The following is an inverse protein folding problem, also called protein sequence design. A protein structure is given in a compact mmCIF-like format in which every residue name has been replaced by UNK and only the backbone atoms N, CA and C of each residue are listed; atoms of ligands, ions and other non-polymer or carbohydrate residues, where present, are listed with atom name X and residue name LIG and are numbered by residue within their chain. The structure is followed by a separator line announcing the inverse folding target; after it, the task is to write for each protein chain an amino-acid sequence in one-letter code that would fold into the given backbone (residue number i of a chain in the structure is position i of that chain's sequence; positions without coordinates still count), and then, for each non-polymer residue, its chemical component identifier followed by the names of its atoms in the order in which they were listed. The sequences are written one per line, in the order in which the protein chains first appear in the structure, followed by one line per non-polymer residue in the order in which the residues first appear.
data_IF_979324634349
#
_entry.id   IF_979324634349
#
_cell.length_a   1.000
_cell.length_b   1.000
_cell.length_c   1.000
_cell.angle_alpha   90.00
_cell.angle_beta   90.00
_cell.angle_gamma   90.00
#
_symmetry.space_group_name_H-M   'P 1'
#
loop_
_entity.id
_entity.type
_entity.pdbx_description
1 polymer ?
#
# COMPACT_ATOMS: atom_id res chain seq x y z
N UNK A 1 -14.27 53.03 14.71
CA UNK A 1 -14.62 51.52 15.01
C UNK A 1 -14.71 50.54 13.98
N UNK A 2 -15.20 51.32 12.49
CA UNK A 2 -14.83 50.18 11.59
C UNK A 2 -13.45 49.60 11.21
N UNK A 3 -12.36 49.89 11.47
CA UNK A 3 -10.43 49.81 11.33
C UNK A 3 -10.71 48.74 12.36
N UNK A 4 -10.95 48.85 13.72
CA UNK A 4 -10.42 47.80 14.30
C UNK A 4 -11.83 46.45 14.09
N UNK A 5 -12.80 46.64 13.76
CA UNK A 5 -13.67 45.82 13.14
C UNK A 5 -13.57 44.65 12.04
N UNK A 6 -12.25 45.39 11.37
CA UNK A 6 -11.62 44.82 10.25
C UNK A 6 -10.49 43.85 10.69
N UNK A 7 -9.84 44.54 11.67
CA UNK A 7 -8.60 43.96 11.94
C UNK A 7 -8.74 42.36 12.81
N UNK A 8 -9.95 42.45 13.76
CA UNK A 8 -11.05 41.24 14.45
C UNK A 8 -11.40 40.12 13.38
N UNK A 9 -11.90 40.78 12.56
CA UNK A 9 -12.35 40.16 11.34
C UNK A 9 -11.32 38.90 10.75
N UNK A 10 -9.92 39.41 10.68
CA UNK A 10 -9.10 39.25 9.73
C UNK A 10 -7.95 38.02 10.73
N UNK A 11 -8.32 38.27 12.04
CA UNK A 11 -7.75 37.57 13.26
C UNK A 11 -8.50 36.60 13.46
N UNK A 12 -9.95 36.61 13.15
CA UNK A 12 -11.09 35.54 12.98
C UNK A 12 -11.00 34.84 11.82
N UNK A 13 -10.71 34.89 10.61
CA UNK A 13 -10.28 34.42 9.41
C UNK A 13 -9.11 33.47 9.37
N UNK A 14 -8.05 33.88 9.94
CA UNK A 14 -6.44 33.50 10.19
C UNK A 14 -6.82 32.67 11.07
N UNK A 15 -7.30 32.68 12.51
CA UNK A 15 -7.64 31.53 13.32
C UNK A 15 -8.09 30.55 13.61
N UNK A 16 -9.30 30.66 11.99
CA UNK A 16 -10.08 29.40 12.04
C UNK A 16 -9.14 28.85 11.34
N UNK A 17 -8.31 27.62 11.79
CA UNK A 17 -7.53 26.84 11.18
C UNK A 17 -8.42 25.92 10.09
N UNK A 18 -7.66 26.81 8.85
CA UNK A 18 -8.27 25.91 6.92
C UNK A 18 -7.98 24.43 7.38
N UNK A 19 -9.41 24.01 8.17
CA UNK A 19 -9.69 22.63 7.73
C UNK A 19 -9.63 21.92 6.59
N UNK A 20 -8.86 22.46 5.47
CA UNK A 20 -8.53 21.52 4.17
C UNK A 20 -7.20 20.95 4.14
N UNK A 21 -6.74 21.19 5.94
CA UNK A 21 -5.62 19.80 5.93
C UNK A 21 -6.56 18.62 5.95
N UNK A 22 -6.50 17.81 4.58
CA UNK A 22 -6.73 16.57 4.19
C UNK A 22 -6.18 15.64 5.88
N UNK A 23 -6.73 14.46 5.95
CA UNK A 23 -6.12 13.50 6.95
C UNK A 23 -4.64 12.71 6.32
N UNK A 24 -4.48 12.90 5.29
CA UNK A 24 -3.21 12.48 4.70
C UNK A 24 -2.76 13.64 3.56
N UNK A 25 -1.49 14.04 4.15
CA UNK A 25 -0.82 14.95 3.04
C UNK A 25 0.62 15.43 3.81
N UNK A 26 1.48 15.56 3.37
CA UNK A 26 2.30 15.84 3.51
C UNK A 26 3.42 16.68 3.06
N UNK A 27 4.34 17.87 3.65
CA UNK A 27 4.92 18.90 3.25
C UNK A 27 5.91 17.93 1.97
N UNK A 28 5.66 16.94 0.94
CA UNK A 28 6.53 16.49 0.29
C UNK A 28 7.94 17.26 -0.27
N UNK A 29 7.57 19.06 -0.66
CA UNK A 29 8.22 20.03 -1.19
C UNK A 29 9.12 20.35 0.20
N UNK A 30 8.71 20.39 1.04
CA UNK A 30 9.59 21.06 2.59
C UNK A 30 10.85 20.81 2.31
N UNK A 31 11.99 21.62 2.18
CA UNK A 31 13.32 21.61 2.17
C UNK A 31 13.83 21.39 3.36
N UNK A 32 13.24 20.98 4.60
CA UNK A 32 13.54 20.51 5.74
C UNK A 32 12.89 19.75 6.07
N UNK A 33 12.02 18.46 5.94
CA UNK A 33 11.33 17.82 6.29
C UNK A 33 11.49 16.72 7.74
N UNK A 34 10.93 17.69 8.86
CA UNK A 34 11.62 16.95 10.03
C UNK A 34 11.08 15.63 10.59
N UNK A 35 10.75 15.15 9.81
CA UNK A 35 10.47 13.31 10.34
C UNK A 35 11.42 12.59 9.38
N UNK A 36 11.89 13.18 8.31
CA UNK A 36 13.14 12.78 7.77
C UNK A 36 13.70 12.87 7.95
N UNK A 37 14.45 14.18 9.14
CA UNK A 37 15.42 14.56 9.33
C UNK A 37 16.06 13.97 10.55
N UNK A 38 14.69 13.27 11.23
CA UNK A 38 14.58 12.82 12.93
C UNK A 38 15.28 11.29 12.15
N UNK A 39 14.26 10.82 11.23
CA UNK A 39 14.84 9.45 10.86
C UNK A 39 16.28 8.84 10.38
N UNK A 40 17.00 10.32 9.93
CA UNK A 40 18.32 10.43 9.52
C UNK A 40 19.36 10.07 10.61
N UNK A 41 19.26 11.22 11.66
CA UNK A 41 19.64 11.05 12.99
C UNK A 41 19.58 9.87 13.86
N UNK A 42 18.27 9.24 13.92
CA UNK A 42 18.08 8.13 14.57
C UNK A 42 18.26 6.82 14.17
N UNK A 43 18.76 6.47 12.91
CA UNK A 43 19.62 5.91 12.37
C UNK A 43 21.04 5.87 11.88
N UNK A 44 21.53 7.55 12.17
CA UNK A 44 22.78 7.53 12.15
C UNK A 44 22.95 7.45 10.78
N UNK A 45 22.69 7.96 9.53
CA UNK A 45 22.53 7.91 8.16
C UNK A 45 24.20 8.95 8.15
N UNK A 46 24.65 8.48 6.92
CA UNK A 46 25.46 9.47 6.00
C UNK A 46 24.79 10.20 5.33
N UNK A 47 25.75 11.49 4.85
CA UNK A 47 24.74 12.59 3.41
C UNK A 47 24.22 11.97 2.36
N UNK A 48 25.12 10.85 1.93
CA UNK A 48 24.55 10.07 0.70
C UNK A 48 23.84 9.10 0.95
N UNK A 49 23.37 8.58 1.99
CA UNK A 49 22.24 7.33 2.47
C UNK A 49 21.16 8.23 3.18
N UNK A 50 21.33 9.72 3.68
CA UNK A 50 20.35 10.36 3.80
C UNK A 50 19.37 11.05 2.41
N UNK A 51 20.49 11.33 1.67
CA UNK A 51 19.66 11.99 0.70
C UNK A 51 18.90 10.69 -0.51
N UNK A 52 19.47 9.84 -0.26
CA UNK A 52 18.78 8.69 -1.01
C UNK A 52 17.51 8.16 -0.26
N UNK A 53 17.67 7.89 1.14
CA UNK A 53 16.58 7.95 2.02
C UNK A 53 15.23 8.65 1.82
N UNK A 54 15.55 10.32 1.98
CA UNK A 54 14.82 11.22 1.45
C UNK A 54 14.18 10.88 0.46
N UNK A 55 14.85 11.31 -0.65
CA UNK A 55 14.20 10.96 -2.42
C UNK A 55 13.56 9.59 -1.75
N UNK A 56 13.71 8.23 -1.66
CA UNK A 56 12.70 7.20 -2.02
C UNK A 56 11.54 7.48 -0.78
N UNK A 57 11.64 7.88 0.16
CA UNK A 57 10.35 8.15 1.42
C UNK A 57 9.48 9.20 1.06
N UNK A 58 10.34 10.37 -0.16
CA UNK A 58 9.06 11.64 -0.63
C UNK A 58 8.72 10.98 -1.55
N UNK A 59 9.37 10.07 -2.54
CA UNK A 59 8.92 9.84 -3.83
C UNK A 59 7.69 8.51 -3.59
N UNK A 60 7.65 7.56 -2.68
CA UNK A 60 7.15 6.80 -2.65
C UNK A 60 5.87 7.43 -1.61
N UNK A 61 5.70 7.96 -0.89
CA UNK A 61 5.27 8.72 -0.36
C UNK A 61 3.65 9.33 -1.03
N UNK A 62 3.97 10.55 -1.53
CA UNK A 62 3.08 11.07 -3.07
C UNK A 62 2.53 9.85 -3.52
N UNK A 63 3.23 8.83 -3.78
CA UNK A 63 2.33 7.39 -5.14
C UNK A 63 1.42 7.18 -3.56
N UNK A 64 1.47 7.18 -2.23
CA UNK A 64 0.96 6.61 -1.26
C UNK A 64 -0.10 7.03 -1.85
N UNK A 65 0.14 8.53 -0.94
CA UNK A 65 -1.03 9.54 -0.76
C UNK A 65 -1.85 9.86 -1.79
N UNK A 66 -1.57 9.71 -3.43
CA UNK A 66 -2.39 9.66 -4.20
C UNK A 66 -2.99 8.68 -4.66
N UNK A 67 -2.83 7.35 -4.24
CA UNK A 67 -3.63 6.46 -4.04
C UNK A 67 -4.72 6.25 -3.08
N UNK A 68 -3.97 6.80 -2.08
CA UNK A 68 -5.35 6.65 -1.21
C UNK A 68 -6.24 7.40 -1.00
N UNK A 69 -6.00 9.06 -1.69
CA UNK A 69 -6.99 10.00 -1.86
C UNK A 69 -8.39 9.28 -3.04
N UNK A 70 -8.04 8.50 -3.55
CA UNK A 70 -9.05 7.69 -4.88
C UNK A 70 -10.22 8.17 -3.95
N UNK A 71 -11.45 8.03 -4.69
CA UNK A 71 -12.74 7.71 -3.96
C UNK A 71 -13.17 6.14 -3.70
N UNK A 72 -13.84 6.07 -2.95
CA UNK A 72 -13.84 4.61 -1.37
C UNK A 72 -14.63 3.87 -2.43
N UNK A 73 -15.13 3.99 -3.57
CA UNK A 73 -15.39 2.94 -4.36
C UNK A 73 -14.60 2.07 -5.19
N UNK A 74 -13.06 2.59 -4.38
CA UNK A 74 -11.96 1.92 -5.54
C UNK A 74 -10.90 1.18 -4.26
N UNK A 75 -11.06 1.72 -2.77
CA UNK A 75 -10.18 1.01 -2.01
C UNK A 75 -9.64 -0.22 -1.57
N UNK A 76 -10.18 -1.23 -1.82
CA UNK A 76 -10.11 -2.25 -2.19
C UNK A 76 -8.80 -2.69 -3.36
N UNK A 77 -8.45 -2.08 -4.79
CA UNK A 77 -7.64 -1.73 -5.59
C UNK A 77 -6.85 -1.01 -4.86
N UNK A 78 -7.22 -0.20 -4.40
CA UNK A 78 -5.92 0.87 -4.15
C UNK A 78 -5.01 0.20 -2.47
N UNK A 79 -5.70 -0.74 -1.75
CA UNK A 79 -4.76 -1.16 -0.53
C UNK A 79 -4.37 -2.20 -0.99
N UNK A 80 -4.10 -3.19 -2.10
CA UNK A 80 -3.76 -3.98 -3.03
C UNK A 80 -2.37 -3.03 -3.29
N UNK A 81 -2.76 -2.04 -4.15
CA UNK A 81 -1.64 -1.32 -4.70
C UNK A 81 -0.73 -0.30 -3.50
N UNK A 82 -1.35 -0.12 -2.41
CA UNK A 82 -0.20 1.15 -1.56
C UNK A 82 0.14 0.08 -0.55
N UNK A 83 -0.18 -1.73 -0.43
CA UNK A 83 0.42 -2.33 0.00
C UNK A 83 1.71 -2.49 -0.91
N UNK A 84 1.38 -2.85 -2.56
CA UNK A 84 2.59 -3.14 -3.31
C UNK A 84 4.19 -1.67 -3.35
N UNK A 85 3.42 -0.45 -3.18
CA UNK A 85 3.95 0.52 -2.96
C UNK A 85 5.14 0.61 -1.82
N UNK A 86 4.13 0.39 -0.94
CA UNK A 86 5.43 0.20 0.22
C UNK A 86 5.99 -0.88 0.25
N UNK A 87 5.62 -2.19 -0.17
CA UNK A 87 7.02 -3.14 -0.11
C UNK A 87 8.01 -2.80 -1.07
N UNK A 88 7.65 -1.74 -2.13
CA UNK A 88 8.59 -1.28 -3.35
C UNK A 88 9.48 -0.66 -2.38
N UNK A 89 9.05 0.41 -2.00
CA UNK A 89 9.70 1.48 -1.21
C UNK A 89 10.89 0.60 -0.38
N UNK A 90 10.24 -0.36 0.20
CA UNK A 90 11.21 -0.99 1.31
C UNK A 90 11.83 -1.64 0.81
N UNK A 91 12.44 -2.77 -0.41
CA UNK A 91 12.94 -2.59 -0.89
C UNK A 91 14.03 -1.76 -1.39
N UNK A 92 13.96 -1.13 -1.83
CA UNK A 92 14.71 0.06 -2.31
C UNK A 92 15.25 0.60 -1.02
N UNK A 93 14.97 0.67 0.03
CA UNK A 93 15.77 0.96 1.61
C UNK A 93 16.70 0.31 1.75
N UNK A 94 16.29 -1.30 1.67
CA UNK A 94 17.34 -2.22 1.70
C UNK A 94 17.97 -2.41 1.40
N UNK A 95 18.67 -1.84 -0.40
CA UNK A 95 20.02 -1.14 -0.92
C UNK A 95 20.78 -0.29 -0.44
N UNK A 96 20.32 0.79 0.10
CA UNK A 96 20.90 1.72 0.93
C UNK A 96 21.07 2.05 2.47
N UNK A 97 20.47 1.27 2.95
CA UNK A 97 20.65 0.90 4.75
C UNK A 97 21.19 -0.41 5.05
N UNK A 98 21.96 -0.63 5.71
CA UNK A 98 22.51 -1.63 6.24
C UNK A 98 21.71 -2.53 6.96
N UNK A 99 21.80 -3.85 7.44
CA UNK A 99 20.64 -4.44 7.98
C UNK A 99 19.97 -3.81 9.24
N UNK A 100 21.40 -3.20 10.12
CA UNK A 100 20.95 -3.17 11.37
C UNK A 100 20.17 -1.38 11.15
N UNK A 101 20.81 -0.88 10.06
CA UNK A 101 19.91 0.54 10.05
C UNK A 101 18.39 0.29 9.79
N UNK A 102 18.07 -0.68 8.40
CA UNK A 102 16.42 -1.08 7.77
C UNK A 102 15.86 -1.91 9.15
N UNK A 103 16.39 -2.54 9.98
CA UNK A 103 15.59 -2.71 11.32
C UNK A 103 15.15 -1.86 12.28
N UNK A 104 16.13 -0.73 12.31
CA UNK A 104 15.42 0.15 13.11
C UNK A 104 14.66 1.43 12.54
N UNK A 105 14.68 1.25 10.87
CA UNK A 105 13.31 2.12 10.37
C UNK A 105 12.14 1.18 9.90
N UNK A 106 12.42 -0.52 10.18
CA UNK A 106 10.84 -1.34 10.59
C UNK A 106 10.21 -0.79 11.91
N UNK A 107 11.64 -1.07 12.68
CA UNK A 107 10.88 -0.14 14.35
C UNK A 107 10.21 0.94 14.26
N UNK A 108 10.83 1.79 13.90
CA UNK A 108 9.97 3.64 13.91
C UNK A 108 8.73 3.54 13.05
N UNK A 109 8.80 3.25 12.23
CA UNK A 109 7.65 2.90 11.08
C UNK A 109 6.40 2.27 11.95
N UNK A 110 6.42 1.41 12.57
CA UNK A 110 5.38 0.98 13.35
C UNK A 110 5.26 1.69 14.76
N UNK A 111 6.21 2.20 15.26
CA UNK A 111 6.17 3.02 16.50
C UNK A 111 5.38 4.40 16.43
N UNK A 112 5.44 4.71 14.54
CA UNK A 112 4.98 5.93 14.53
C UNK A 112 4.95 6.25 12.96
N UNK A 113 4.17 5.37 12.38
CA UNK A 113 3.52 5.26 10.80
C UNK A 113 4.11 7.02 9.91
N UNK A 114 3.52 7.88 10.56
CA UNK A 114 3.91 9.69 9.98
C UNK A 114 5.42 9.99 9.90
N UNK A 115 6.25 9.11 10.71
CA UNK A 115 7.69 9.72 10.47
C UNK A 115 8.31 9.10 8.98
N UNK A 116 8.01 8.52 7.98
CA UNK A 116 8.01 8.51 6.95
C UNK A 116 7.05 8.76 6.03
N UNK A 117 6.16 9.55 6.39
CA UNK A 117 5.02 10.31 5.43
C UNK A 117 4.11 8.86 5.30
N UNK A 118 3.56 7.84 5.92
CA UNK A 118 3.21 7.18 5.50
C UNK A 118 1.97 7.22 6.75
N UNK A 119 1.23 6.39 6.88
CA UNK A 119 -0.17 6.01 8.16
C UNK A 119 -0.74 4.80 7.81
N UNK A 120 -1.39 4.46 9.33
CA UNK A 120 -1.81 3.19 9.38
C UNK A 120 -3.48 3.49 9.28
N UNK A 121 -4.55 2.52 8.59
CA UNK A 121 -5.90 3.09 8.46
C UNK A 121 -6.20 4.30 7.17
N UNK A 122 -5.52 3.65 6.00
CA UNK A 122 -5.85 4.84 5.50
C UNK A 122 -6.98 5.47 4.61
N UNK A 123 -8.17 4.36 5.02
CA UNK A 123 -8.70 4.04 4.44
C UNK A 123 -10.06 4.93 5.46
N UNK A 124 -9.63 5.34 6.68
CA UNK A 124 -10.50 6.13 7.45
C UNK A 124 -10.46 7.78 7.11
N UNK A 125 -11.05 7.60 6.03
CA UNK A 125 -10.83 9.33 5.00
C UNK A 125 -12.31 9.99 5.90
N UNK A 126 -12.01 11.37 6.22
CA UNK A 126 -13.34 11.96 6.65
C UNK A 126 -13.96 12.79 5.92
N UNK A 127 -13.49 12.24 4.52
CA UNK A 127 -14.77 12.92 3.39
C UNK A 127 -15.52 11.41 3.36
N UNK A 128 -15.56 10.74 3.94
CA UNK A 128 -16.20 9.29 3.95
C UNK A 128 -16.44 8.61 4.84
N UNK A 129 -17.05 9.69 6.05
CA UNK A 129 -17.49 8.50 7.63
C UNK A 129 -18.25 8.12 7.71
N UNK A 130 -19.02 7.38 6.66
CA UNK A 130 -19.86 6.38 7.12
C UNK A 130 -19.93 4.98 6.51
N UNK A 131 -18.40 5.00 5.20
CA UNK A 131 -18.33 3.91 4.41
C UNK A 131 -17.46 3.18 5.65
N UNK A 132 -17.26 1.85 5.48
CA UNK A 132 -16.63 0.91 6.20
C UNK A 132 -15.63 -0.10 4.99
N UNK A 133 -14.21 0.36 5.64
CA UNK A 133 -13.44 -0.60 5.10
C UNK A 133 -13.53 -1.54 4.40
N UNK A 134 -13.45 -2.42 2.94
CA UNK A 134 -14.09 -4.36 3.32
C UNK A 134 -12.58 -4.72 4.46
N UNK A 135 -12.72 -6.21 4.41
CA UNK A 135 -11.90 -7.05 4.69
C UNK A 135 -10.44 -6.94 3.67
N UNK A 136 -10.48 -6.91 2.62
CA UNK A 136 -9.30 -6.92 1.84
C UNK A 136 -8.40 -5.37 2.20
N UNK A 137 -8.87 -4.53 2.46
CA UNK A 137 -8.51 -3.22 3.10
C UNK A 137 -7.33 -3.46 3.75
N UNK A 138 -8.48 -4.24 5.19
CA UNK A 138 -7.59 -4.46 6.69
C UNK A 138 -6.68 -5.63 6.48
N UNK A 139 -7.03 -7.17 5.57
CA UNK A 139 -5.44 -7.85 4.64
C UNK A 139 -3.99 -6.98 4.65
N UNK A 140 -4.88 -6.29 3.58
CA UNK A 140 -3.36 -5.58 3.09
C UNK A 140 -2.71 -4.43 4.04
N UNK A 141 -3.51 -4.13 4.90
CA UNK A 141 -2.76 -3.38 5.70
C UNK A 141 -2.08 -4.07 6.80
N UNK A 142 -3.13 -5.14 7.61
CA UNK A 142 -1.80 -6.02 8.78
C UNK A 142 -1.10 -6.80 8.16
N UNK A 143 -0.79 -7.00 6.61
CA UNK A 143 -0.48 -7.45 6.01
C UNK A 143 0.95 -6.77 5.81
N UNK A 144 1.38 -5.33 5.54
CA UNK A 144 2.15 -4.65 5.78
C UNK A 144 2.75 -4.65 6.96
N UNK A 145 2.19 -3.96 8.42
CA UNK A 145 2.36 -3.63 9.16
C UNK A 145 2.89 -4.67 10.16
N UNK A 146 1.96 -5.81 9.93
CA UNK A 146 2.81 -7.43 10.73
C UNK A 146 3.88 -8.30 10.11
N UNK A 147 3.96 -7.84 9.19
CA UNK A 147 5.50 -8.70 7.95
C UNK A 147 6.38 -8.45 8.97
N UNK A 148 7.25 -9.52 8.97
CA UNK A 148 8.09 -9.76 10.06
C UNK A 148 9.18 -10.14 8.53
N UNK A 149 10.26 -8.76 8.82
CA UNK A 149 11.38 -8.67 7.99
C UNK A 149 12.55 -9.61 8.79
N UNK A 150 13.27 -11.01 8.47
CA UNK A 150 14.23 -11.77 8.31
C UNK A 150 15.52 -11.53 7.48
N UNK A 151 16.51 -10.97 8.07
CA UNK A 151 18.18 -10.88 7.11
C UNK A 151 18.95 -11.98 7.23
N UNK A 152 18.62 -12.84 6.35
CA UNK A 152 19.32 -14.49 6.28
C UNK A 152 20.07 -14.12 4.13
N UNK A 153 21.15 -14.88 4.50
CA UNK A 153 21.85 -15.37 3.50
C UNK A 153 21.99 -14.27 2.61
N UNK A 154 22.34 -12.66 3.20
CA UNK A 154 22.61 -11.71 2.71
C UNK A 154 21.38 -11.34 2.04
N UNK A 155 20.17 -11.64 2.09
CA UNK A 155 19.26 -10.86 1.77
C UNK A 155 17.88 -10.75 2.77
N UNK A 156 17.15 -10.17 2.52
CA UNK A 156 15.93 -9.71 3.01
C UNK A 156 14.79 -10.33 2.75
N UNK A 157 14.01 -10.90 3.73
CA UNK A 157 12.99 -11.69 3.39
C UNK A 157 11.34 -11.14 4.45
N UNK A 158 10.71 -10.74 3.74
CA UNK A 158 9.22 -10.89 4.46
C UNK A 158 8.69 -12.40 4.59
N UNK A 159 8.01 -12.02 5.79
CA UNK A 159 7.06 -13.12 6.35
C UNK A 159 5.85 -12.28 6.79
N UNK A 160 4.75 -13.05 6.49
CA UNK A 160 3.40 -12.61 6.70
C UNK A 160 2.50 -13.92 7.26
N UNK A 161 1.98 -14.22 8.25
CA UNK A 161 1.27 -15.25 8.70
C UNK A 161 0.63 -16.10 7.27
N UNK A 162 1.00 -17.50 7.15
CA UNK A 162 0.39 -18.52 6.10
C UNK A 162 -1.12 -18.89 6.54
N UNK A 163 -0.96 -18.53 7.62
CA UNK A 163 -2.50 -18.98 8.54
C UNK A 163 -4.09 -18.19 8.01
N UNK A 164 -5.09 -18.92 8.32
CA UNK A 164 -6.06 -17.64 8.00
C UNK A 164 -6.25 -16.43 8.79
N UNK A 165 -5.91 -15.98 7.83
CA UNK A 165 -6.46 -14.18 8.26
C UNK A 165 -8.10 -14.17 8.29
N UNK A 166 -8.01 -13.32 9.30
CA UNK A 166 -9.50 -12.83 9.59
C UNK A 166 -9.19 -11.45 10.27
N UNK A 167 -10.36 -10.71 10.35
CA UNK A 167 -10.36 -8.76 10.86
C UNK A 167 -9.96 -9.34 12.46
N UNK A 168 -9.10 -8.29 12.66
CA UNK A 168 -8.88 -7.81 13.75
C UNK A 168 -8.11 -9.15 15.00
N UNK A 169 -7.46 -10.35 14.05
CA UNK A 169 -6.05 -11.07 14.80
C UNK A 169 -5.40 -10.45 15.10
N UNK A 170 -4.91 -9.58 14.45
CA UNK A 170 -3.45 -8.55 15.22
C UNK A 170 -3.71 -7.23 16.14
N UNK A 171 -5.29 -6.89 16.40
CA UNK A 171 -5.54 -6.20 17.32
C UNK A 171 -5.31 -6.71 18.62
N UNK A 172 -3.91 -6.35 19.25
CA UNK A 172 -3.76 -6.54 20.84
C UNK A 172 -4.13 -5.95 21.87
N UNK A 173 -4.52 -6.66 23.08
CA UNK A 173 -5.81 -5.34 24.12
C UNK A 173 -4.85 -5.15 24.44
N UNK A 174 -3.33 -4.69 24.78
CA UNK A 174 -2.75 -4.01 25.66
C UNK A 174 -1.49 -3.02 24.91
N UNK A 175 -1.90 -2.52 23.41
CA UNK A 175 -1.15 -1.40 23.02
C UNK A 175 -1.68 -0.25 22.87
N UNK A 176 -1.24 0.84 24.12
CA UNK A 176 -1.89 2.03 24.39
C UNK A 176 -1.65 2.57 22.49
N UNK A 177 -2.63 2.96 21.96
CA UNK A 177 -2.50 3.09 20.12
C UNK A 177 -2.38 5.13 21.22
N UNK A 178 -1.02 5.69 21.07
CA UNK A 178 -0.95 7.59 20.85
C UNK A 178 -1.98 8.11 19.65
N UNK A 179 -3.14 8.22 19.72
CA UNK A 179 -4.29 8.67 19.81
C UNK A 179 -5.03 9.03 18.22
N UNK A 180 -4.69 7.30 17.58
CA UNK A 180 -4.93 7.53 16.05
C UNK A 180 -6.74 6.66 16.07
N UNK A 181 -7.46 7.29 16.08
CA UNK A 181 -8.67 6.96 16.81
C UNK A 181 -9.28 5.55 15.81
N UNK A 182 -9.43 4.49 15.97
CA UNK A 182 -9.92 3.48 15.50
C UNK A 182 -11.40 3.27 16.11
N UNK A 183 -12.27 3.72 14.99
CA UNK A 183 -13.46 3.40 15.34
C UNK A 183 -14.08 2.54 16.62
N UNK A 184 -14.78 2.31 17.48
CA UNK A 184 -14.95 1.83 18.75
C UNK A 184 -15.38 0.18 18.10
N UNK A 185 -14.97 -0.94 17.99
CA UNK A 185 -15.68 -2.20 18.06
C UNK A 185 -16.46 -2.57 18.48
N UNK A 186 -17.93 -1.51 18.96
CA UNK A 186 -19.22 -1.46 19.91
C UNK A 186 -20.10 -2.29 18.28
N UNK A 187 -19.66 -3.58 18.03
CA UNK A 187 -21.08 -4.90 17.65
C UNK A 187 -19.73 -5.93 17.44
N UNK A 188 -19.43 -6.56 18.45
CA UNK A 188 -19.91 -7.74 18.40
C UNK A 188 -20.98 -8.71 18.45
N UNK A 189 -21.03 -9.48 17.35
CA UNK A 189 -22.26 -9.80 16.97
C UNK A 189 -22.03 -10.91 17.75
N UNK A 190 -23.23 -11.34 18.95
CA UNK A 190 -23.00 -12.16 20.14
C UNK A 190 -23.28 -13.60 19.16
N UNK A 191 -22.74 -14.44 19.00
CA UNK A 191 -23.53 -15.69 18.68
C UNK A 191 -24.77 -16.25 19.57
N UNK A 192 -25.76 -15.82 19.13
CA UNK A 192 -27.05 -16.49 19.14
C UNK A 192 -28.20 -15.54 19.07
N UNK A 193 -28.61 -14.95 17.54
CA UNK A 193 -29.78 -14.83 17.71
C UNK A 193 -30.37 -14.87 16.23
N UNK A 194 -31.15 -15.77 16.53
CA UNK A 194 -32.78 -15.95 15.29
C UNK A 194 -33.28 -15.12 15.15
N UNK A 195 -33.07 -14.21 14.07
CA UNK A 195 -34.57 -12.87 13.79
C UNK A 195 -34.97 -13.31 12.20
N UNK A 196 -35.84 -13.84 11.76
CA UNK A 196 -36.79 -13.76 10.88
C UNK A 196 -36.48 -12.76 9.88
N UNK A 197 -36.79 -13.78 8.96
CA UNK A 197 -36.38 -13.42 7.05
C UNK A 197 -38.12 -12.72 7.29
N UNK A 198 -38.23 -11.38 6.28
CA UNK A 198 -39.32 -10.76 6.04
C UNK A 198 -39.74 -11.16 4.76
N UNK A 199 -40.87 -11.89 4.13
CA UNK A 199 -41.68 -12.88 3.37
C UNK A 199 -41.47 -12.08 1.87
N UNK A 200 -41.18 -12.61 1.26
CA UNK A 200 -41.43 -12.65 -0.26
C UNK A 200 -42.77 -12.35 -0.89
N UNK A 201 -43.10 -11.59 -1.47
CA UNK A 201 -44.37 -11.90 -2.54
C UNK A 201 -43.24 -12.48 -4.32
N UNK A 202 -42.94 -13.09 -4.90
CA UNK A 202 -44.33 -14.02 -5.71
C UNK A 202 -44.60 -13.22 -7.31
N UNK A 203 -43.90 -13.74 -7.69
CA UNK A 203 -44.69 -14.50 -9.11
C UNK A 203 -43.54 -13.76 -10.54
N UNK A 204 -43.07 -14.73 -11.73
CA UNK A 204 -42.77 -16.07 -12.04
C UNK A 204 -41.95 -16.08 -13.17
N UNK A 205 -41.40 -17.38 -13.82
CA UNK A 205 -40.76 -17.65 -14.73
C UNK A 205 -39.37 -16.63 -15.44
N UNK A 206 -38.30 -17.50 -15.91
CA UNK A 206 -38.06 -18.39 -16.71
C UNK A 206 -36.75 -18.42 -16.53
N UNK A 207 -36.53 -19.50 -16.63
CA UNK A 207 -35.47 -20.80 -17.31
C UNK A 207 -33.70 -20.86 -15.96
N UNK A 208 -34.05 -21.91 -16.04
CA UNK A 208 -32.37 -22.66 -16.10
C UNK A 208 -32.02 -22.57 -17.19
N UNK A 209 -31.06 -21.72 -17.11
CA UNK A 209 -29.13 -22.91 -18.18
C UNK A 209 -28.57 -21.54 -18.67
N UNK A 210 -27.22 -22.13 -18.30
CA UNK A 210 -26.05 -20.99 -18.86
C UNK A 210 -25.56 -20.74 -17.82
N UNK A 211 -24.48 -21.38 -16.86
CA UNK A 211 -23.46 -20.93 -16.62
C UNK A 211 -22.02 -21.31 -17.73
N UNK A 212 -21.70 -20.10 -17.77
CA UNK A 212 -20.06 -20.29 -18.92
C UNK A 212 -19.11 -20.57 -18.14
N UNK A 213 -18.49 -21.62 -18.07
CA UNK A 213 -17.60 -22.58 -17.42
C UNK A 213 -16.57 -21.39 -17.90
N UNK A 214 -15.78 -20.57 -16.56
CA UNK A 214 -14.33 -19.51 -16.56
C UNK A 214 -13.14 -20.65 -16.89
N UNK A 215 -13.57 -21.79 -17.14
CA UNK A 215 -12.41 -22.85 -17.36
C UNK A 215 -11.61 -22.67 -18.74
N UNK A 216 -12.57 -22.66 -19.77
CA UNK A 216 -12.28 -22.62 -20.96
C UNK A 216 -11.02 -21.52 -21.32
N UNK A 217 -11.31 -20.26 -21.14
CA UNK A 217 -10.63 -19.12 -20.66
C UNK A 217 -9.71 -18.59 -20.22
N UNK A 218 -8.93 -19.73 -19.25
CA UNK A 218 -8.13 -19.85 -18.06
C UNK A 218 -7.09 -20.37 -18.90
N UNK A 219 -7.68 -21.60 -19.81
CA UNK A 219 -6.67 -22.42 -20.19
C UNK A 219 -5.86 -21.77 -21.78
N UNK A 220 -6.93 -21.00 -22.32
CA UNK A 220 -7.03 -20.49 -23.70
C UNK A 220 -5.27 -19.29 -23.30
N UNK A 221 -5.74 -18.32 -22.12
CA UNK A 221 -4.78 -17.78 -21.36
C UNK A 221 -3.17 -18.32 -21.22
N UNK A 222 -3.41 -19.46 -20.66
CA UNK A 222 -1.95 -20.73 -20.91
C UNK A 222 -1.58 -20.78 -22.15
N UNK A 223 -2.43 -21.38 -23.21
CA UNK A 223 -1.33 -21.61 -24.42
C UNK A 223 -1.16 -20.26 -24.86
N UNK A 224 -1.44 -19.20 -25.01
CA UNK A 224 -0.97 -18.41 -25.70
C UNK A 224 0.45 -17.67 -25.15
N UNK A 225 0.32 -17.83 -24.17
CA UNK A 225 1.77 -17.54 -22.90
C UNK A 225 2.72 -18.91 -23.36
N UNK A 226 2.43 -19.72 -23.94
CA UNK A 226 3.52 -20.73 -24.20
C UNK A 226 3.81 -20.55 -25.19
N UNK A 227 2.96 -20.42 -26.37
CA UNK A 227 3.00 -20.09 -27.70
C UNK A 227 4.03 -18.63 -27.92
N UNK A 228 4.00 -17.27 -27.19
CA UNK A 228 4.35 -16.60 -27.29
C UNK A 228 6.12 -16.90 -26.67
N UNK A 229 6.14 -17.78 -25.96
CA UNK A 229 7.51 -17.99 -24.93
C UNK A 229 8.69 -18.96 -26.07
N UNK A 230 7.49 -19.87 -26.91
CA UNK A 230 8.36 -20.85 -27.63
C UNK A 230 8.48 -19.83 -29.18
N UNK A 231 8.32 -19.15 -29.37
CA UNK A 231 8.16 -18.08 -30.41
C UNK A 231 9.90 -17.42 -30.06
N UNK A 232 9.42 -16.40 -29.14
CA UNK A 232 11.02 -15.82 -28.51
C UNK A 232 11.84 -16.46 -28.70
N UNK A 233 11.50 -17.99 -28.31
CA UNK A 233 13.00 -19.19 -27.88
C UNK A 233 13.28 -19.43 -29.24
N UNK A 234 12.73 -19.32 -30.14
CA UNK A 234 13.06 -19.87 -31.71
C UNK A 234 13.73 -18.65 -32.45
N UNK A 235 13.12 -17.40 -32.29
CA UNK A 235 14.06 -15.87 -32.72
C UNK A 235 15.39 -15.66 -32.32
N UNK A 236 15.37 -16.12 -30.84
CA UNK A 236 17.18 -16.49 -30.31
C UNK A 236 17.63 -16.80 -31.19
N UNK A 237 17.13 -18.50 -31.13
CA UNK A 237 18.34 -19.34 -31.66
C UNK A 237 18.22 -18.91 -33.17
N UNK A 238 17.30 -18.66 -34.35
CA UNK A 238 17.73 -18.16 -35.48
C UNK A 238 18.98 -16.75 -35.92
N UNK A 239 18.33 -15.55 -34.80
CA UNK A 239 19.53 -14.74 -34.49
C UNK A 239 20.93 -15.42 -34.11
N UNK A 240 21.14 -15.80 -33.30
CA UNK A 240 22.03 -16.81 -32.90
C UNK A 240 22.77 -17.74 -34.20
N UNK A 241 22.05 -17.88 -35.17
CA UNK A 241 22.87 -19.38 -35.98
C UNK A 241 22.70 -18.00 -37.56
N UNK A 242 22.03 -17.04 -37.07
CA UNK A 242 22.69 -15.97 -38.30
C UNK A 242 24.12 -14.99 -38.35
N UNK A 243 23.74 -15.02 -37.12
CA UNK A 243 25.29 -14.16 -36.33
C UNK A 243 26.82 -15.22 -36.70
N UNK A 244 26.05 -16.71 -36.10
CA UNK A 244 27.51 -17.75 -36.52
C UNK A 244 27.65 -17.85 -38.11
N UNK A 245 26.95 -17.62 -38.62
CA UNK A 245 26.87 -17.47 -40.09
C UNK A 245 27.77 -16.09 -40.97
N UNK A 246 27.35 -15.28 -40.26
CA UNK A 246 28.36 -13.68 -40.55
C UNK A 246 29.81 -13.95 -40.23
N UNK A 247 29.68 -14.70 -39.13
CA UNK A 247 30.79 -14.81 -38.69
C UNK A 247 31.62 -15.51 -39.11
N UNK A 248 31.16 -16.51 -39.63
CA UNK A 248 32.31 -17.39 -40.83
C UNK A 248 32.07 -17.02 -42.18
N UNK A 249 31.96 -16.06 -42.74
CA UNK A 249 31.74 -15.63 -43.92
C UNK A 249 33.03 -14.19 -43.84
N UNK A 250 32.93 -13.83 -42.55
CA UNK A 250 33.92 -12.42 -42.66
C UNK A 250 35.58 -13.64 -41.84
N UNK A 251 35.10 -15.00 -41.75
CA UNK A 251 36.77 -15.84 -41.71
C UNK A 251 37.43 -16.06 -42.88
N UNK A 252 36.32 -15.95 -43.93
CA UNK A 252 36.87 -16.95 -45.29
C UNK A 252 36.48 -15.56 -46.54
N UNK A 253 37.16 -14.37 -46.15
CA UNK A 253 37.24 -13.62 -46.94
C UNK A 253 39.13 -12.65 -46.71
#
# INVERSE_FOLDING_TARGET
MKRISFICLLILLCSLPGQAQFWISFGWNEPHCQSCLWMEQAMRLNGRQAADYHNIVHKYGQRIEKEARKHYRYWDQSAKKIFNLRMERDRKLQRVLSPSQFRLYVRFVRERPQRIHDYQGWYNNPHYPNYRPSDICWRYEDHYWHNQWEYSNGRWHGRFDDGKWYRGKYDRPNHHDNGQWRPDNHNRPNNNQHFNKPSRPGNDRYDKDKRPDNRRDRDRDRDRKDKDRKEKDKKEKDNKRQESKRSEVYRRS
#
